data_IF_174031436726
#
_entry.id   IF_174031436726
#
_cell.length_a   1.000
_cell.length_b   1.000
_cell.length_c   1.000
_cell.angle_alpha   90.00
_cell.angle_beta   90.00
_cell.angle_gamma   90.00
#
_symmetry.space_group_name_H-M   'P 1'
#
loop_
_entity.id
_entity.type
_entity.pdbx_description
1 polymer ?
#
# COMPACT_ATOMS: atom_id res chain seq x y z
N UNK A 1 -8.06 -7.23 9.59
CA UNK A 1 -7.90 -6.49 9.17
C UNK A 1 -6.93 -6.28 7.73
N UNK A 2 -7.02 -6.29 6.32
CA UNK A 2 -6.36 -6.26 4.87
C UNK A 2 -6.36 -5.20 4.91
N UNK A 3 -5.35 -5.43 4.27
CA UNK A 3 -4.64 -3.72 3.44
C UNK A 3 -3.83 -4.27 2.50
N UNK A 4 -4.41 -4.17 1.06
CA UNK A 4 -3.90 -4.34 -0.37
C UNK A 4 -3.43 -2.92 -0.75
N UNK A 5 -2.38 -2.40 -1.22
CA UNK A 5 -1.93 -1.44 -1.50
C UNK A 5 -1.01 -1.48 -2.70
N UNK A 6 -1.58 -1.09 -3.73
CA UNK A 6 -1.13 -0.91 -5.42
C UNK A 6 -0.38 0.19 -5.58
N UNK A 7 1.45 0.04 -5.62
CA UNK A 7 2.27 1.64 -5.78
C UNK A 7 3.28 1.12 -6.69
N UNK A 8 3.49 2.27 -6.93
CA UNK A 8 4.75 2.61 -8.29
C UNK A 8 5.76 3.37 -7.54
N UNK A 9 7.04 2.86 -7.87
CA UNK A 9 7.89 3.78 -7.86
C UNK A 9 8.75 4.49 -9.46
N UNK A 10 8.85 5.63 -9.18
CA UNK A 10 9.37 6.03 -10.49
C UNK A 10 11.15 6.76 -10.10
N UNK A 11 11.47 6.13 -11.02
CA UNK A 11 13.23 5.99 -10.90
C UNK A 11 13.98 7.38 -11.59
N UNK A 12 14.95 7.90 -11.19
CA UNK A 12 15.64 8.75 -12.18
C UNK A 12 16.41 8.17 -13.44
N UNK A 13 16.83 7.01 -13.46
CA UNK A 13 17.55 6.36 -14.68
C UNK A 13 16.39 5.46 -14.93
N UNK A 14 17.19 4.60 -16.16
CA UNK A 14 16.43 2.98 -16.31
C UNK A 14 17.05 2.18 -15.89
N UNK A 15 16.10 1.28 -15.41
CA UNK A 15 15.80 0.33 -14.68
C UNK A 15 16.21 -1.01 -15.85
N UNK A 16 16.41 -0.86 -17.15
CA UNK A 16 16.44 -2.17 -17.61
C UNK A 16 17.88 -2.95 -17.65
N UNK A 17 18.82 -2.08 -17.53
CA UNK A 17 20.31 -2.64 -16.67
C UNK A 17 20.38 -3.14 -15.52
N UNK A 18 19.30 -2.72 -14.63
CA UNK A 18 19.65 -3.47 -13.25
C UNK A 18 18.51 -4.23 -13.26
N UNK A 19 17.55 -4.70 -14.66
CA UNK A 19 16.70 -5.12 -13.77
C UNK A 19 16.53 -6.41 -13.32
N UNK A 20 17.15 -7.76 -13.63
CA UNK A 20 17.64 -8.77 -13.29
C UNK A 20 17.92 -8.67 -11.05
N UNK A 21 18.72 -7.56 -10.97
CA UNK A 21 19.44 -7.21 -9.63
C UNK A 21 18.13 -6.82 -8.86
N UNK A 22 17.09 -5.67 -9.51
CA UNK A 22 16.38 -5.17 -8.87
C UNK A 22 14.94 -6.51 -8.62
N UNK A 23 15.15 -7.49 -9.43
CA UNK A 23 14.04 -8.25 -9.06
C UNK A 23 14.93 -9.26 -7.93
N UNK A 24 15.85 -9.93 -7.75
CA UNK A 24 16.60 -10.42 -6.62
C UNK A 24 16.33 -9.69 -5.47
N UNK A 25 16.59 -8.23 -5.67
CA UNK A 25 16.88 -7.25 -4.28
C UNK A 25 15.35 -7.61 -3.94
N UNK A 26 14.39 -7.20 -4.73
CA UNK A 26 12.66 -7.30 -4.17
C UNK A 26 12.45 -8.76 -3.83
N UNK A 27 12.84 -9.65 -4.07
CA UNK A 27 12.68 -10.79 -3.95
C UNK A 27 12.87 -11.48 -2.51
N UNK A 28 14.38 -11.12 -2.42
CA UNK A 28 15.40 -10.73 -1.12
C UNK A 28 14.35 -9.87 -0.20
N UNK A 29 13.98 -9.02 -0.21
CA UNK A 29 13.46 -8.22 0.71
C UNK A 29 12.38 -8.60 0.90
N UNK A 30 11.37 -9.29 -0.02
CA UNK A 30 10.14 -10.08 0.87
C UNK A 30 10.01 -10.74 1.21
N UNK A 31 10.86 -11.86 0.73
CA UNK A 31 11.38 -12.97 2.38
C UNK A 31 11.31 -12.20 3.60
N UNK A 32 12.70 -11.09 3.36
CA UNK A 32 13.15 -11.01 4.80
C UNK A 32 12.17 -9.52 5.55
N UNK A 33 10.82 -9.07 4.96
CA UNK A 33 9.28 -8.79 5.39
C UNK A 33 8.97 -9.97 6.06
N UNK A 34 8.40 -11.17 4.99
CA UNK A 34 7.88 -12.38 4.96
C UNK A 34 8.34 -13.02 6.71
N UNK A 35 9.55 -13.37 6.91
CA UNK A 35 10.02 -14.31 7.64
C UNK A 35 9.86 -12.88 9.21
N UNK A 36 10.00 -11.52 9.16
CA UNK A 36 9.77 -10.77 10.34
C UNK A 36 7.93 -11.03 10.62
N UNK A 37 7.31 -10.76 9.37
CA UNK A 37 5.61 -10.83 9.73
C UNK A 37 5.28 -11.48 8.78
N UNK A 38 4.73 -12.77 8.92
CA UNK A 38 4.17 -13.44 7.89
C UNK A 38 2.66 -13.06 7.17
N UNK A 39 1.83 -11.99 7.94
CA UNK A 39 0.71 -11.16 7.31
C UNK A 39 1.19 -10.31 6.20
N UNK A 40 2.74 -9.83 5.86
CA UNK A 40 3.20 -8.94 4.99
C UNK A 40 3.68 -9.81 3.68
N UNK A 41 3.25 -9.35 2.79
CA UNK A 41 3.66 -9.38 1.27
C UNK A 41 3.82 -8.60 0.48
N UNK A 42 4.74 -8.56 -0.75
CA UNK A 42 4.69 -8.31 -1.91
C UNK A 42 4.41 -8.98 -3.01
N UNK A 43 3.42 -8.63 -3.90
CA UNK A 43 3.57 -9.34 -4.99
C UNK A 43 2.96 -8.07 -6.48
N UNK A 44 2.74 -8.90 -7.61
CA UNK A 44 2.63 -8.36 -8.70
C UNK A 44 4.24 -7.41 -9.43
N UNK A 45 4.84 -7.52 -9.25
CA UNK A 45 6.34 -7.34 -9.42
C UNK A 45 6.59 -6.83 -10.61
N UNK A 46 6.39 -5.86 -11.30
CA UNK A 46 6.13 -4.98 -12.72
C UNK A 46 7.53 -3.94 -12.80
N UNK A 47 8.31 -4.38 -13.76
CA UNK A 47 9.70 -3.18 -14.17
C UNK A 47 9.52 -2.83 -15.39
N UNK A 48 9.03 -1.23 -16.18
CA UNK A 48 9.17 -1.06 -16.85
C UNK A 48 9.81 0.76 -17.07
N UNK A 49 11.09 0.26 -17.73
CA UNK A 49 11.60 1.45 -18.04
C UNK A 49 11.98 2.03 -17.15
N UNK A 50 11.84 3.31 -16.31
CA UNK A 50 12.10 4.09 -14.91
C UNK A 50 11.09 3.38 -13.75
N UNK A 51 10.17 2.95 -14.26
CA UNK A 51 9.24 2.73 -13.44
C UNK A 51 8.77 0.99 -12.43
N UNK A 52 8.60 1.06 -11.68
CA UNK A 52 8.79 -0.19 -10.75
C UNK A 52 7.09 -0.20 -9.86
N UNK A 53 6.26 -1.02 -10.48
CA UNK A 53 5.20 -1.39 -10.08
C UNK A 53 5.07 -2.64 -8.94
N UNK A 54 4.15 -2.49 -8.29
CA UNK A 54 4.17 -3.41 -6.92
C UNK A 54 2.32 -3.45 -6.35
N UNK A 55 2.51 -4.61 -5.62
CA UNK A 55 1.39 -4.47 -4.70
C UNK A 55 1.95 -5.18 -3.15
N UNK A 56 1.51 -4.42 -2.17
CA UNK A 56 1.84 -4.85 -0.78
C UNK A 56 0.87 -5.68 0.03
N UNK A 57 -0.03 -6.54 0.03
CA UNK A 57 -0.81 -6.87 0.66
C UNK A 57 0.03 -7.11 2.45
N UNK A 58 -1.32 -6.78 3.59
CA UNK A 58 -0.81 -6.80 4.92
C UNK A 58 -2.13 -7.19 5.28
N UNK A 59 -1.98 -7.95 6.23
CA UNK A 59 -3.01 -8.75 7.02
C UNK A 59 -2.81 -8.20 8.76
N UNK A 60 -3.57 -6.99 9.33
CA UNK A 60 -3.77 -7.17 11.05
C UNK A 60 -2.68 -5.59 11.01
N UNK A 61 -1.74 -5.40 11.74
CA UNK A 61 -1.77 -4.40 12.62
C UNK A 61 -0.43 -3.63 11.46
N UNK A 62 0.49 -4.33 10.85
CA UNK A 62 1.09 -3.68 9.88
C UNK A 62 0.51 -3.24 9.08
N UNK A 63 1.32 -1.81 8.52
CA UNK A 63 0.47 -0.77 7.19
C UNK A 63 0.89 -0.97 6.34
N UNK A 64 0.74 -1.10 5.14
CA UNK A 64 1.52 -1.48 4.08
C UNK A 64 2.46 -0.36 3.47
N UNK A 65 2.36 1.01 4.00
CA UNK A 65 3.08 1.59 4.05
C UNK A 65 4.28 2.39 4.54
N UNK A 66 4.51 1.21 5.48
CA UNK A 66 5.52 1.21 5.94
C UNK A 66 6.64 0.39 5.32
N UNK A 67 6.30 -0.85 4.96
CA UNK A 67 6.90 -1.84 4.03
C UNK A 67 7.57 -0.87 2.66
N UNK A 68 6.64 0.19 2.11
CA UNK A 68 6.37 1.34 0.76
C UNK A 68 8.17 2.18 1.50
N UNK A 69 8.19 2.61 2.28
CA UNK A 69 8.70 3.53 3.41
C UNK A 69 10.43 2.82 3.40
N UNK A 70 10.09 1.47 3.53
CA UNK A 70 11.39 0.37 3.71
C UNK A 70 11.61 -0.01 2.76
N UNK A 71 11.20 -0.16 1.57
CA UNK A 71 11.82 -0.55 0.05
C UNK A 71 12.51 0.57 -0.12
N UNK A 72 11.79 2.18 -0.29
CA UNK A 72 12.68 3.09 -0.87
C UNK A 72 14.02 3.40 -0.15
N UNK A 73 13.91 3.05 1.36
CA UNK A 73 15.47 3.71 1.95
C UNK A 73 16.60 2.20 1.53
N UNK A 74 15.80 1.07 1.35
CA UNK A 74 16.61 0.05 1.44
C UNK A 74 17.14 0.03 -0.04
N UNK A 75 16.64 0.38 -1.13
CA UNK A 75 16.77 0.32 -2.56
C UNK A 75 17.58 2.20 -2.86
N UNK A 76 17.21 2.82 -2.31
CA UNK A 76 18.04 4.05 -2.24
C UNK A 76 20.09 3.74 -1.64
N UNK A 77 19.79 3.15 -0.34
CA UNK A 77 21.51 2.82 -0.02
C UNK A 77 21.63 1.96 -1.00
N UNK A 78 21.28 0.85 -1.51
CA UNK A 78 22.08 -0.59 -2.32
C UNK A 78 22.31 -0.02 -3.33
N UNK A 79 21.12 0.21 -4.39
CA UNK A 79 21.19 1.02 -5.75
C UNK A 79 21.76 2.84 -6.16
N UNK A 80 21.14 3.24 -5.00
CA UNK A 80 21.95 4.56 -5.37
C UNK A 80 22.92 4.97 -5.47
N UNK A 81 24.18 4.32 -4.28
CA UNK A 81 25.34 4.05 -4.12
C UNK A 81 25.79 3.37 -5.58
N UNK A 82 25.85 2.23 -5.82
CA UNK A 82 26.21 1.33 -6.74
C UNK A 82 25.77 1.88 -8.40
N UNK A 83 24.53 2.73 -8.26
CA UNK A 83 23.87 2.60 -9.97
C UNK A 83 23.45 3.82 -10.00
N UNK A 84 24.01 5.00 -8.71
CA UNK A 84 23.16 6.27 -9.00
C UNK A 84 21.82 6.64 -9.52
N UNK A 85 21.21 5.68 -8.77
CA UNK A 85 19.66 5.25 -8.90
C UNK A 85 18.84 5.84 -7.60
N UNK A 86 17.99 6.68 -7.77
CA UNK A 86 16.86 7.45 -7.05
C UNK A 86 15.83 7.50 -7.21
N UNK A 87 14.98 7.15 -6.14
CA UNK A 87 13.44 6.98 -5.82
C UNK A 87 13.09 8.46 -6.54
N UNK A 88 12.37 9.32 -7.36
CA UNK A 88 11.78 10.34 -7.84
C UNK A 88 10.49 10.51 -7.00
N UNK A 89 9.72 9.67 -7.17
CA UNK A 89 8.37 9.86 -7.11
C UNK A 89 7.72 8.54 -6.67
N UNK A 90 7.17 8.05 -5.70
CA UNK A 90 5.84 7.24 -5.85
C UNK A 90 4.32 7.55 -5.74
N UNK A 91 3.70 6.67 -6.97
CA UNK A 91 2.58 6.86 -6.90
C UNK A 91 1.24 5.50 -6.54
N UNK A 92 1.24 5.70 -5.77
CA UNK A 92 -0.43 4.95 -5.12
C UNK A 92 -1.51 4.92 -5.95
N UNK A 93 -1.17 3.83 -7.06
CA UNK A 93 -2.30 3.50 -7.74
C UNK A 93 -4.25 3.42 -7.16
N UNK A 94 -3.76 2.54 -5.89
CA UNK A 94 -4.63 2.41 -5.13
C UNK A 94 -4.45 1.80 -4.13
N UNK A 95 -6.06 1.81 -3.20
CA UNK A 95 -5.11 1.21 -1.79
C UNK A 95 -6.76 0.81 -1.28
N UNK A 96 -7.16 -0.68 -1.26
CA UNK A 96 -7.79 -1.04 -0.88
C UNK A 96 -7.94 -1.76 1.07
N UNK A 97 -8.70 -1.28 1.94
CA UNK A 97 -8.88 -1.90 3.25
C UNK A 97 -9.61 -2.38 3.57
N UNK A 98 -10.15 -3.29 3.96
CA UNK A 98 -10.99 -4.19 4.45
C UNK A 98 -11.17 -4.97 5.59
N UNK A 99 -12.26 -4.50 6.37
CA UNK A 99 -12.32 -4.67 7.81
C UNK A 99 -13.73 -5.30 8.21
N UNK A 100 -14.14 -5.63 9.35
CA UNK A 100 -14.83 -5.89 10.09
C UNK A 100 -16.11 -4.77 10.72
N UNK A 101 -17.27 -4.84 10.53
CA UNK A 101 -17.97 -4.13 11.61
C UNK A 101 -18.49 -4.93 12.20
N UNK A 102 -18.84 -4.55 13.43
CA UNK A 102 -20.27 -4.81 14.83
C UNK A 102 -21.27 -4.81 13.99
N UNK A 103 -21.98 -3.72 13.23
CA UNK A 103 -23.32 -3.68 12.75
C UNK A 103 -22.72 -4.04 11.33
N UNK A 104 -24.31 -3.93 10.73
CA UNK A 104 -24.70 -4.07 9.38
C UNK A 104 -24.92 -2.87 8.83
N UNK A 105 -24.16 -2.35 8.08
CA UNK A 105 -24.82 -1.37 7.57
C UNK A 105 -26.16 -1.17 7.43
N UNK A 106 -27.15 -0.38 6.86
CA UNK A 106 -28.53 -0.33 6.98
C UNK A 106 -28.55 0.43 5.55
N UNK A 107 -27.64 1.43 5.15
CA UNK A 107 -27.57 2.36 4.26
C UNK A 107 -26.03 2.72 3.74
N UNK A 108 -25.98 2.88 2.42
CA UNK A 108 -24.62 2.94 2.04
C UNK A 108 -23.72 4.53 2.37
N UNK A 109 -22.98 4.76 3.06
CA UNK A 109 -22.17 5.77 3.56
C UNK A 109 -20.95 6.21 2.73
N UNK A 110 -21.22 7.07 1.95
CA UNK A 110 -20.14 7.93 1.22
C UNK A 110 -18.74 8.71 2.63
N UNK A 111 -17.81 8.72 2.22
CA UNK A 111 -17.04 9.27 2.74
C UNK A 111 -15.92 10.40 1.96
N UNK A 112 -15.38 11.41 2.55
CA UNK A 112 -14.58 11.86 1.67
C UNK A 112 -13.25 11.36 1.23
N UNK A 113 -12.65 11.32 -0.05
CA UNK A 113 -11.38 10.69 -0.90
C UNK A 113 -11.61 9.13 -0.78
N UNK A 114 -12.79 8.23 -0.70
CA UNK A 114 -13.03 7.03 -0.56
C UNK A 114 -13.97 6.60 -1.35
N UNK A 115 -14.21 5.45 -1.59
CA UNK A 115 -16.05 4.88 -1.87
C UNK A 115 -15.53 3.70 -0.74
N UNK A 116 -16.84 3.98 -0.16
CA UNK A 116 -17.30 2.42 0.92
C UNK A 116 -18.18 1.66 -0.36
N UNK A 117 -17.38 0.39 0.12
CA UNK A 117 -18.21 -0.78 -0.18
C UNK A 117 -18.29 -2.09 0.94
N UNK A 118 -20.02 -2.10 1.19
CA UNK A 118 -20.14 -3.05 2.26
C UNK A 118 -20.79 -4.70 1.52
N UNK A 119 -19.95 -5.49 2.60
CA UNK A 119 -20.68 -6.90 1.79
C UNK A 119 -21.05 -7.37 3.36
N UNK A 120 -22.14 -7.15 3.78
CA UNK A 120 -22.88 -8.01 5.08
C UNK A 120 -22.15 -6.94 6.37
N UNK A 121 -21.31 -7.52 6.63
CA UNK A 121 -20.47 -7.19 8.39
C UNK A 121 -18.91 -6.70 7.38
N UNK A 122 -18.80 -7.32 6.34
CA UNK A 122 -17.49 -6.40 5.95
C UNK A 122 -17.47 -4.94 5.26
N UNK A 123 -16.73 -3.96 5.43
CA UNK A 123 -16.43 -2.88 4.86
C UNK A 123 -15.30 -2.93 3.89
N UNK A 124 -14.95 -2.25 2.95
CA UNK A 124 -14.10 -2.63 1.96
C UNK A 124 -14.07 -0.94 1.91
N UNK A 125 -12.77 -0.06 1.77
CA UNK A 125 -12.60 1.29 1.24
C UNK A 125 -11.64 0.91 0.46
N UNK A 126 -12.34 1.81 -0.49
CA UNK A 126 -11.26 1.76 -1.84
C UNK A 126 -10.98 3.60 -2.21
N UNK A 127 -9.71 3.81 -1.79
CA UNK A 127 -9.36 5.02 -2.40
C UNK A 127 -8.23 4.71 -3.81
N UNK A 128 -8.28 5.71 -4.24
CA UNK A 128 -7.80 6.22 -5.66
C UNK A 128 -6.77 7.35 -6.11
N UNK A 129 -5.61 7.05 -6.40
CA UNK A 129 -4.83 8.20 -6.68
C UNK A 129 -4.49 8.82 -5.56
N UNK A 130 -3.84 8.47 -4.41
CA UNK A 130 -3.52 8.79 -3.44
C UNK A 130 -2.04 9.59 -3.30
N UNK A 131 -1.17 10.58 -2.58
CA UNK A 131 -0.17 10.42 -2.48
C UNK A 131 0.46 10.20 -1.09
N UNK A 132 1.84 9.93 -0.90
CA UNK A 132 2.45 9.44 -0.29
C UNK A 132 2.60 10.16 1.75
N UNK A 133 1.70 11.37 1.45
CA UNK A 133 1.37 12.07 2.48
C UNK A 133 0.21 11.43 3.10
N UNK A 134 -0.61 11.05 1.90
CA UNK A 134 -2.16 10.66 2.89
C UNK A 134 -1.99 9.59 3.60
N UNK A 135 -1.05 8.79 3.25
CA UNK A 135 -0.48 7.53 4.34
C UNK A 135 -0.01 7.74 5.06
N UNK A 136 0.89 8.52 5.53
CA UNK A 136 1.58 8.96 6.87
C UNK A 136 0.50 9.62 7.82
N UNK A 137 -0.64 10.53 7.48
CA UNK A 137 -1.31 11.30 8.54
C UNK A 137 -2.67 10.90 9.06
N UNK A 138 -2.11 9.35 9.39
CA UNK A 138 -3.19 8.41 9.92
C UNK A 138 -4.66 8.96 9.61
N UNK A 139 -5.20 9.59 8.20
CA UNK A 139 -6.09 9.65 7.50
C UNK A 139 -7.08 8.38 7.33
N UNK A 140 -6.47 7.23 7.05
CA UNK A 140 -6.83 5.55 6.79
C UNK A 140 -7.94 5.61 8.40
N UNK A 141 -7.20 5.51 9.52
CA UNK A 141 -7.77 5.47 10.64
C UNK A 141 -8.77 6.21 11.35
N UNK A 142 -8.82 7.62 10.93
CA UNK A 142 -9.59 8.38 10.88
C UNK A 142 -10.96 8.31 9.95
N UNK A 143 -10.47 7.50 8.85
CA UNK A 143 -11.37 7.26 7.84
C UNK A 143 -12.47 5.88 8.19
N UNK A 144 -12.08 5.40 8.54
CA UNK A 144 -12.36 3.57 9.09
C UNK A 144 -13.31 4.27 10.32
N UNK A 145 -12.80 5.04 11.92
CA UNK A 145 -13.29 5.53 13.08
C UNK A 145 -14.92 6.38 12.19
N UNK A 146 -14.47 7.00 11.19
CA UNK A 146 -15.45 7.65 10.60
C UNK A 146 -17.51 6.74 9.98
N UNK A 147 -16.42 5.34 9.26
CA UNK A 147 -17.53 4.54 8.55
C UNK A 147 -17.74 3.96 10.21
N UNK A 148 -17.03 2.98 11.50
CA UNK A 148 -17.91 3.06 12.46
C UNK A 148 -18.80 3.85 13.28
N UNK A 149 -18.89 5.22 12.77
CA UNK A 149 -19.42 6.07 13.81
C UNK A 149 -20.68 6.36 12.99
N UNK A 150 -20.44 6.02 11.43
CA UNK A 150 -21.47 6.43 11.01
C UNK A 150 -22.52 5.08 10.71
N UNK A 151 -21.80 3.95 10.71
CA UNK A 151 -22.71 2.63 11.43
C UNK A 151 -23.57 2.72 12.30
N UNK A 152 -22.96 2.94 13.43
CA UNK A 152 -23.54 3.17 14.49
C UNK A 152 -24.67 3.99 14.75
N UNK A 153 -24.52 5.40 13.65
CA UNK A 153 -25.56 6.68 14.15
C UNK A 153 -26.88 5.63 13.22
N UNK A 154 -27.04 4.61 12.32
CA UNK A 154 -27.71 4.29 11.42
C UNK A 154 -28.69 3.34 12.74
N UNK A 155 -28.68 3.20 13.96
CA UNK A 155 -29.31 2.42 14.91
C UNK A 155 -29.79 2.97 15.74
#
# INVERSE_FOLDING_TARGET
>A
MIFDLKAGFTFSNDLSKIKKELESFISNFNKKITTKDKTVKIQNIKIEKNNLFFSILSDGIFRPHNVLLQMKNEISKEFGKSYHLGVREIKIEGYNISFDLEKKPLKDIKIPFAEVKFKEKTATLILKDIDEEFLQHNYIDRMINRVNEKVENQY
#
